data_IF_940158570987
#
_entry.id   IF_940158570987
#
_cell.length_a   1.000
_cell.length_b   1.000
_cell.length_c   1.000
_cell.angle_alpha   90.00
_cell.angle_beta   90.00
_cell.angle_gamma   90.00
#
_symmetry.space_group_name_H-M   'P 1'
#
loop_
_entity.id
_entity.type
_entity.pdbx_description
1 polymer ?
#
# COMPACT_ATOMS: atom_id res chain seq x y z
N UNK A 1 13.56 -27.71 4.05
CA UNK A 1 13.59 -26.46 4.12
C UNK A 1 13.04 -25.24 4.00
N UNK A 2 13.23 -24.50 5.22
CA UNK A 2 11.99 -23.51 5.59
C UNK A 2 12.56 -21.92 5.23
N UNK A 3 11.78 -21.50 3.82
CA UNK A 3 12.06 -20.43 3.42
C UNK A 3 11.33 -19.38 4.31
N UNK A 4 11.94 -18.61 5.33
CA UNK A 4 11.07 -17.33 5.63
C UNK A 4 11.32 -16.47 4.80
N UNK A 5 9.92 -15.76 4.10
CA UNK A 5 9.52 -14.30 3.46
C UNK A 5 9.83 -13.56 4.11
N UNK A 6 10.15 -13.17 3.46
CA UNK A 6 10.47 -11.02 3.93
C UNK A 6 10.21 -10.18 2.69
N UNK A 7 10.60 -8.86 3.13
CA UNK A 7 9.90 -7.81 2.08
C UNK A 7 11.42 -7.29 1.57
N UNK A 8 12.71 -7.95 1.43
CA UNK A 8 14.18 -7.05 1.29
C UNK A 8 13.76 -6.93 -0.30
N UNK A 9 13.91 -5.57 -0.14
CA UNK A 9 14.33 -4.99 -1.34
C UNK A 9 12.74 -4.33 -2.05
N UNK A 10 11.61 -4.61 -1.47
CA UNK A 10 10.51 -4.38 -2.39
C UNK A 10 10.18 -3.03 -1.43
N UNK A 11 10.02 -2.25 -2.50
CA UNK A 11 9.73 -0.88 -2.37
C UNK A 11 8.39 -0.56 -2.35
N UNK A 12 7.86 0.52 -1.12
CA UNK A 12 6.82 0.48 -0.80
C UNK A 12 6.56 1.87 -0.86
N UNK A 13 5.38 2.53 -1.18
CA UNK A 13 4.98 4.02 -1.11
C UNK A 13 3.75 3.76 0.55
N UNK A 14 4.15 4.17 1.71
CA UNK A 14 3.81 4.33 2.60
C UNK A 14 2.86 5.50 2.92
N UNK A 15 1.58 5.35 2.89
CA UNK A 15 0.61 6.62 3.36
C UNK A 15 0.04 6.75 4.77
N UNK A 16 0.50 7.36 5.86
CA UNK A 16 -0.23 7.45 6.77
C UNK A 16 0.01 9.09 7.63
N UNK A 17 -1.23 9.71 7.76
CA UNK A 17 -1.06 11.07 8.55
C UNK A 17 -0.82 11.17 9.61
N UNK A 18 -0.98 9.99 10.82
CA UNK A 18 -0.72 10.08 12.41
C UNK A 18 0.91 10.06 12.47
N UNK A 19 1.73 10.69 12.99
CA UNK A 19 3.53 10.35 13.09
C UNK A 19 3.36 9.00 13.38
N UNK A 20 2.81 8.80 14.76
CA UNK A 20 3.08 7.50 15.69
C UNK A 20 2.68 5.99 15.04
N UNK A 21 1.57 6.43 13.86
CA UNK A 21 1.12 5.12 13.22
C UNK A 21 2.23 5.04 11.86
N UNK A 22 2.86 6.05 11.78
CA UNK A 22 3.76 5.89 10.42
C UNK A 22 4.99 5.57 11.11
N UNK A 23 5.63 5.54 12.11
CA UNK A 23 6.38 5.28 12.81
C UNK A 23 6.52 3.67 12.91
N UNK A 24 5.25 3.72 13.33
CA UNK A 24 5.14 1.87 13.80
C UNK A 24 5.19 1.08 12.12
N UNK A 25 3.89 1.62 11.11
CA UNK A 25 4.34 1.08 10.09
C UNK A 25 5.60 0.65 9.33
N UNK A 26 6.89 2.23 9.79
CA UNK A 26 7.83 1.95 8.84
C UNK A 26 8.54 1.11 9.25
N UNK A 27 8.45 1.18 10.87
CA UNK A 27 9.14 0.20 11.77
C UNK A 27 9.29 -1.49 11.53
N UNK A 28 7.66 -2.04 11.24
CA UNK A 28 7.32 -2.72 10.90
C UNK A 28 8.23 -3.56 9.29
N UNK A 29 7.71 -2.37 8.24
CA UNK A 29 7.98 -2.98 7.09
C UNK A 29 9.66 -2.68 6.74
N UNK A 30 10.63 -1.93 7.30
CA UNK A 30 11.92 -1.96 7.04
C UNK A 30 12.47 -3.09 8.09
N UNK A 31 11.62 -3.73 9.33
CA UNK A 31 12.44 -4.95 10.07
C UNK A 31 12.09 -6.09 8.96
N UNK A 32 11.22 -6.05 8.37
CA UNK A 32 11.28 -7.50 7.03
C UNK A 32 11.92 -6.85 5.62
N UNK A 33 12.87 -5.81 6.04
CA UNK A 33 13.82 -5.76 4.93
C UNK A 33 13.19 -4.71 3.86
N UNK A 34 11.98 -3.99 3.43
CA UNK A 34 11.26 -3.11 2.62
C UNK A 34 11.93 -1.97 3.02
N UNK A 35 11.49 -1.33 1.41
CA UNK A 35 12.69 0.12 0.94
C UNK A 35 11.30 1.31 0.91
N UNK A 36 10.84 1.86 2.59
CA UNK A 36 9.54 2.51 2.58
C UNK A 36 10.09 4.57 2.04
N UNK A 37 9.39 4.38 0.98
CA UNK A 37 8.88 6.09 0.99
C UNK A 37 7.32 6.52 1.99
N UNK A 38 7.80 7.98 2.52
CA UNK A 38 6.43 8.16 3.30
C UNK A 38 5.71 9.40 2.39
N UNK A 39 4.63 9.25 2.26
CA UNK A 39 3.44 10.22 2.36
C UNK A 39 2.34 10.16 3.42
N UNK A 40 2.47 11.50 4.05
CA UNK A 40 1.89 11.98 4.86
C UNK A 40 0.23 12.87 4.88
N UNK A 41 -0.13 12.68 3.56
CA UNK A 41 -1.47 12.43 3.21
C UNK A 41 -1.76 11.57 1.50
N UNK A 42 -3.32 11.43 1.30
CA UNK A 42 -3.96 11.08 0.25
C UNK A 42 -3.25 11.77 -1.02
N UNK A 43 -3.13 13.29 -0.96
CA UNK A 43 -2.61 14.15 -1.82
C UNK A 43 -1.13 14.14 -2.35
N UNK A 44 -0.29 13.69 -0.99
CA UNK A 44 0.94 13.66 -1.14
C UNK A 44 1.04 12.38 -2.01
N UNK A 45 0.27 11.53 -1.50
CA UNK A 45 0.95 9.97 -2.36
C UNK A 45 0.56 10.06 -3.42
N UNK A 46 -0.59 10.60 -3.66
CA UNK A 46 -0.63 10.66 -5.41
C UNK A 46 0.10 11.11 -6.35
N UNK A 47 0.59 12.50 -6.02
CA UNK A 47 1.91 13.42 -6.40
C UNK A 47 2.97 12.59 -5.88
N UNK A 48 3.88 11.74 -5.62
CA UNK A 48 4.37 11.08 -5.05
C UNK A 48 4.59 10.20 -6.15
N UNK A 49 3.90 9.81 -6.40
CA UNK A 49 3.48 8.08 -7.14
C UNK A 49 3.36 8.88 -8.73
N UNK A 50 2.98 10.07 -8.77
CA UNK A 50 2.85 10.63 -10.20
C UNK A 50 4.04 10.84 -10.53
N UNK A 51 5.06 11.63 -9.87
CA UNK A 51 6.86 11.87 -10.00
C UNK A 51 7.20 10.58 -10.18
N UNK A 52 6.86 9.62 -9.44
CA UNK A 52 7.89 8.09 -9.71
C UNK A 52 8.07 7.81 -10.85
N UNK A 53 9.15 6.98 -11.23
CA UNK A 53 9.41 6.40 -12.25
C UNK A 53 8.06 4.83 -12.45
N UNK A 54 7.51 4.89 -13.56
CA UNK A 54 6.89 3.50 -14.01
C UNK A 54 7.88 2.23 -13.59
N UNK A 55 7.12 1.81 -12.30
CA UNK A 55 7.69 0.26 -11.95
C UNK A 55 8.57 0.97 -10.78
N UNK A 56 8.37 2.01 -10.40
CA UNK A 56 9.48 2.34 -9.20
C UNK A 56 8.81 1.71 -7.89
N UNK A 57 7.63 1.55 -7.91
CA UNK A 57 6.76 1.28 -6.47
C UNK A 57 6.64 -0.10 -6.62
N UNK A 58 6.39 -0.98 -5.60
CA UNK A 58 5.97 -2.63 -6.10
C UNK A 58 4.68 -2.60 -5.52
N UNK A 59 4.45 -1.68 -4.59
CA UNK A 59 3.01 -1.37 -3.56
C UNK A 59 2.94 -0.48 -2.97
N UNK A 60 1.92 -0.03 -2.44
CA UNK A 60 1.31 0.87 -1.60
C UNK A 60 0.15 0.46 -0.24
N UNK A 61 0.79 1.12 0.60
CA UNK A 61 0.69 0.69 1.45
C UNK A 61 -0.42 2.37 2.22
N UNK A 62 -2.03 2.11 1.95
CA UNK A 62 -2.60 3.12 2.49
C UNK A 62 -3.40 3.27 3.48
N UNK A 63 -3.37 4.16 4.90
CA UNK A 63 -4.55 4.71 5.72
C UNK A 63 -5.59 5.18 4.82
N UNK A 64 -6.66 4.34 5.15
CA UNK A 64 -8.28 4.40 4.29
C UNK A 64 -8.51 6.07 5.47
N UNK A 65 -8.53 6.33 6.03
CA UNK A 65 -8.69 7.37 7.19
C UNK A 65 -7.52 8.65 7.53
N UNK A 66 -8.24 9.59 6.50
CA UNK A 66 -6.71 10.78 6.29
C UNK A 66 -8.18 11.74 6.11
N UNK A 67 -7.82 13.47 6.55
CA UNK A 67 -8.43 14.98 6.01
C UNK A 67 -8.18 15.06 4.88
N UNK A 68 -9.11 15.53 4.14
CA UNK A 68 -9.10 16.50 2.98
C UNK A 68 -9.41 15.31 1.88
N UNK A 69 -8.00 14.44 1.39
CA UNK A 69 -8.10 13.59 0.43
C UNK A 69 -8.17 11.97 1.61
N UNK A 70 -8.94 11.65 1.54
CA UNK A 70 -8.55 9.98 2.36
C UNK A 70 -8.53 8.88 1.12
N UNK A 71 -8.35 7.94 2.16
CA UNK A 71 -7.15 6.94 1.25
C UNK A 71 -8.54 6.28 0.06
N UNK A 72 -9.49 6.04 -0.08
CA UNK A 72 -10.08 5.75 -0.75
C UNK A 72 -10.19 6.58 -2.11
N UNK A 73 -10.15 8.32 -2.13
CA UNK A 73 -10.03 9.22 -3.14
C UNK A 73 -8.54 8.94 -3.57
N UNK A 74 -7.76 8.76 -2.90
CA UNK A 74 -6.69 8.80 -3.21
C UNK A 74 -5.89 7.49 -4.12
N UNK A 75 -6.93 6.43 -3.26
CA UNK A 75 -6.51 5.21 -4.86
C UNK A 75 -7.01 5.35 -6.07
N UNK A 76 -8.66 5.90 -5.77
CA UNK A 76 -8.96 6.42 -7.26
C UNK A 76 -8.46 7.19 -7.99
N UNK A 77 -7.13 8.26 -7.11
CA UNK A 77 -7.02 9.13 -8.78
C UNK A 77 -5.47 8.47 -8.89
N UNK A 78 -4.78 7.31 -7.92
CA UNK A 78 -3.38 6.85 -8.61
C UNK A 78 -4.68 5.44 -9.79
N UNK A 79 -5.20 5.11 -9.48
CA UNK A 79 -5.72 4.36 -10.60
C UNK A 79 -6.40 4.89 -11.67
N UNK A 80 -6.69 6.48 -12.17
CA UNK A 80 -7.08 7.06 -12.80
C UNK A 80 -5.79 8.24 -13.97
N UNK A 81 -4.54 7.86 -13.03
CA UNK A 81 -3.30 8.11 -13.78
C UNK A 81 -2.76 7.37 -14.96
N UNK A 82 -2.60 8.09 -16.04
CA UNK A 82 -2.24 7.82 -17.09
C UNK A 82 -0.77 6.78 -17.80
N UNK A 83 -0.42 6.01 -16.84
CA UNK A 83 0.20 5.21 -17.03
C UNK A 83 0.24 3.48 -16.42
N UNK A 84 0.58 2.67 -17.19
CA UNK A 84 -0.14 1.01 -16.84
C UNK A 84 0.32 0.78 -15.59
N UNK A 85 1.77 1.14 -14.78
CA UNK A 85 1.61 0.64 -13.65
C UNK A 85 0.74 1.07 -12.42
N UNK A 86 -0.13 2.46 -12.74
CA UNK A 86 -0.91 3.10 -12.29
C UNK A 86 -1.95 1.98 -11.83
N UNK A 87 -2.26 1.23 -13.10
CA UNK A 87 -3.64 0.51 -12.57
C UNK A 87 -3.56 -1.10 -12.37
N UNK A 88 -2.30 -1.57 -11.79
CA UNK A 88 -2.00 -3.03 -11.66
C UNK A 88 -1.18 -3.02 -9.94
N UNK A 89 -0.66 -1.71 -10.16
CA UNK A 89 -0.06 -1.74 -8.40
C UNK A 89 -0.82 -2.31 -7.73
N UNK A 90 -0.40 -2.97 -6.64
CA UNK A 90 -0.87 -3.43 -5.15
C UNK A 90 -1.40 -2.24 -4.09
N UNK A 91 -2.29 -2.31 -4.01
CA UNK A 91 -2.99 -1.12 -3.24
C UNK A 91 -3.27 -1.43 -1.48
N UNK A 92 -2.96 -1.89 -0.76
CA UNK A 92 -3.15 -2.20 0.75
C UNK A 92 -3.99 -1.03 1.37
N UNK A 93 -5.15 -1.15 2.05
CA UNK A 93 -5.59 -0.31 2.69
C UNK A 93 -5.48 -0.88 4.15
N UNK A 94 -4.97 0.19 4.54
CA UNK A 94 -4.85 -0.06 6.37
C UNK A 94 -6.16 0.26 6.82
N UNK A 95 -6.52 -0.01 8.07
CA UNK A 95 -8.14 0.68 8.65
C UNK A 95 -7.86 0.09 9.76
N UNK A 96 -8.99 0.66 11.10
CA UNK A 96 -8.69 0.92 11.89
C UNK A 96 -9.93 -0.45 12.35
N UNK A 97 -11.09 -0.73 11.40
CA UNK A 97 -11.76 -1.35 11.23
C UNK A 97 -11.78 -2.71 9.91
N UNK A 98 -11.53 -3.60 10.01
CA UNK A 98 -11.33 -4.63 9.16
C UNK A 98 -13.11 -5.17 8.43
N UNK A 99 -14.09 -4.30 8.99
CA UNK A 99 -15.72 -4.93 9.09
C UNK A 99 -16.03 -4.66 7.57
N UNK A 100 -17.11 -5.58 7.31
CA UNK A 100 -17.56 -5.39 5.82
C UNK A 100 -17.23 -4.22 5.28
N UNK A 101 -17.94 -3.09 5.43
CA UNK A 101 -18.16 -2.26 4.94
C UNK A 101 -17.26 -1.08 3.82
N UNK A 102 -16.23 -1.28 4.50
CA UNK A 102 -14.70 -0.59 4.26
C UNK A 102 -14.07 -1.55 3.07
N UNK A 103 -14.39 -2.65 3.48
CA UNK A 103 -14.03 -3.58 1.97
C UNK A 103 -14.39 -3.63 1.01
N UNK A 104 -15.93 -3.57 0.72
CA UNK A 104 -16.61 -2.57 -0.68
C UNK A 104 -16.15 -1.85 -1.18
N UNK A 105 -16.26 -1.09 -0.23
CA UNK A 105 -15.71 0.60 -0.63
C UNK A 105 -14.31 0.59 -1.20
N UNK A 106 -13.13 -0.24 -0.30
CA UNK A 106 -11.94 -0.47 -0.82
C UNK A 106 -11.55 -0.78 -2.12
N UNK A 107 -12.58 -2.19 -2.72
CA UNK A 107 -12.18 -2.72 -3.56
C UNK A 107 -12.65 -1.92 -4.94
N UNK A 108 -14.25 -0.94 -4.63
CA UNK A 108 -14.45 0.15 -5.70
C UNK A 108 -13.39 0.67 -5.53
N UNK A 109 -12.62 1.39 -4.66
CA UNK A 109 -12.04 2.59 -5.00
C UNK A 109 -10.24 1.62 -5.75
N UNK A 110 -10.52 0.67 -5.58
CA UNK A 110 -9.44 0.12 -6.62
C UNK A 110 -8.01 -0.41 -5.69
N UNK A 111 -8.38 -0.53 -4.38
CA UNK A 111 -7.66 -1.06 -3.63
C UNK A 111 -7.54 -3.19 -3.32
N UNK A 112 -6.91 -3.58 -3.64
CA UNK A 112 -6.63 -4.99 -3.49
C UNK A 112 -7.00 -6.05 -2.52
N UNK A 113 -6.07 -5.22 -0.99
CA UNK A 113 -6.83 -6.07 0.11
C UNK A 113 -6.68 -4.63 1.03
N UNK A 114 -7.13 -5.03 2.17
CA UNK A 114 -7.01 -4.40 3.75
C UNK A 114 -6.44 -4.96 4.70
N UNK A 115 -6.03 -4.35 5.56
CA UNK A 115 -5.06 -4.75 6.83
C UNK A 115 -5.66 -4.21 8.19
N UNK A 116 -5.71 -4.45 8.88
CA UNK A 116 -5.86 -3.58 10.55
C UNK A 116 -5.07 -3.26 11.10
N UNK A 117 -4.96 -1.93 11.44
CA UNK A 117 -4.42 -1.53 12.61
C UNK A 117 -4.52 -2.11 14.04
N UNK A 118 -2.95 -2.39 14.78
CA UNK A 118 -1.59 -2.33 14.10
C UNK A 118 -1.31 -3.14 13.23
N UNK A 119 -0.37 -3.03 12.18
CA UNK A 119 -0.37 -3.86 11.61
C UNK A 119 0.59 -5.01 11.99
N UNK A 120 0.62 -5.79 11.23
CA UNK A 120 1.28 -7.17 12.04
C UNK A 120 1.72 -7.41 10.98
N UNK A 121 3.13 -7.54 11.38
CA UNK A 121 4.50 -7.61 10.38
C UNK A 121 4.13 -8.72 9.19
N UNK A 122 4.15 -10.27 10.23
CA UNK A 122 3.96 -11.40 9.43
C UNK A 122 2.83 -11.51 8.13
N UNK A 123 1.35 -10.90 8.51
CA UNK A 123 1.05 -10.60 7.63
C UNK A 123 1.19 -9.78 6.64
N UNK A 124 1.23 -8.78 7.04
CA UNK A 124 1.89 -7.65 5.84
C UNK A 124 3.03 -8.39 4.66
N UNK A 125 3.82 -9.20 5.20
CA UNK A 125 4.90 -9.77 4.32
C UNK A 125 3.93 -10.70 3.11
N UNK A 126 3.35 -11.50 4.24
CA UNK A 126 2.13 -12.54 3.06
C UNK A 126 1.49 -11.86 2.06
N UNK A 127 0.72 -11.01 2.29
CA UNK A 127 -0.47 -10.05 1.88
C UNK A 127 0.72 -9.78 0.80
N UNK A 128 1.69 -8.60 0.67
CA UNK A 128 2.33 -8.14 0.07
C UNK A 128 2.97 -8.65 -0.92
N UNK A 129 3.73 -10.13 -1.06
CA UNK A 129 4.48 -11.00 -1.37
C UNK A 129 3.28 -11.51 -2.12
N UNK A 130 2.12 -11.95 -1.92
CA UNK A 130 1.21 -12.38 -2.80
C UNK A 130 0.82 -11.72 -3.80
N UNK A 131 0.62 -10.29 -3.20
CA UNK A 131 -0.09 -9.37 -4.53
C UNK A 131 0.80 -8.60 -5.65
N UNK A 132 2.24 -8.76 -4.77
CA UNK A 132 3.47 -8.64 -5.87
C UNK A 132 3.90 -9.39 -7.11
N UNK A 133 3.45 -10.45 -6.47
CA UNK A 133 3.75 -11.86 -7.38
C UNK A 133 2.82 -12.03 -8.26
N UNK A 134 1.60 -12.17 -8.09
CA UNK A 134 0.32 -12.00 -8.70
C UNK A 134 0.60 -11.28 -9.77
N UNK A 135 1.14 -9.21 -9.35
CA UNK A 135 1.16 -8.34 -10.73
C UNK A 135 2.10 -9.11 -11.97
N UNK A 136 3.12 -9.38 -10.67
CA UNK A 136 4.17 -10.11 -11.92
C UNK A 136 3.65 -10.78 -12.92
N UNK A 137 2.97 -12.27 -12.94
CA UNK A 137 3.01 -12.86 -13.44
C UNK A 137 1.84 -12.10 -14.14
N UNK A 138 0.94 -11.51 -14.13
CA UNK A 138 0.20 -10.33 -14.61
C UNK A 138 0.91 -10.24 -16.41
N UNK A 139 1.75 -9.32 -16.07
CA UNK A 139 2.88 -8.68 -16.83
C UNK A 139 3.33 -9.81 -17.92
N UNK A 140 3.19 -11.26 -17.15
CA UNK A 140 3.94 -12.01 -18.55
C UNK A 140 2.96 -11.91 -19.53
#
# INVERSE_FOLDING_TARGET
QIQTEDLKGTRILLVEDNELNMEIAEFVLQNEGAVVTKAWNGQKAVDIFRKSRPGEFDAILMDIMMPVVNGYEAAKMIRSLDREDAKVIPIIAMTANAFTEDKMRAKEAGMDEHIAKPVDGKLLVKVINELVKRNQREKL
#
